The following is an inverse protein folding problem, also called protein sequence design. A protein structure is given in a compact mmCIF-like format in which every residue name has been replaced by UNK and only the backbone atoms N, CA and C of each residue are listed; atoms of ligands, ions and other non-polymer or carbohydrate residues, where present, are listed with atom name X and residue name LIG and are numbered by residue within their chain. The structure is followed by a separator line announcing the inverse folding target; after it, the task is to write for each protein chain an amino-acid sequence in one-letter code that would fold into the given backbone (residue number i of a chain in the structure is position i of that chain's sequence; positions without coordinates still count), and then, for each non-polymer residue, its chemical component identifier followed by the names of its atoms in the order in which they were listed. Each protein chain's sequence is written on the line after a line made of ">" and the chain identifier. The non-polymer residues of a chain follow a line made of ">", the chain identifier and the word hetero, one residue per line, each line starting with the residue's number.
data_IF_027213574774
#
_entry.id   IF_027213574774
#
_cell.length_a   1.000
_cell.length_b   1.000
_cell.length_c   1.000
_cell.angle_alpha   90.00
_cell.angle_beta   90.00
_cell.angle_gamma   90.00
#
_symmetry.space_group_name_H-M   'P 1'
#
loop_
_entity.id
_entity.type
_entity.pdbx_description
1 polymer ?
#
# COMPACT_ATOMS: atom_id res chain seq x y z
N UNK A 1 -20.38 8.19 -9.36
CA UNK A 1 -19.07 7.85 -8.29
C UNK A 1 -19.19 6.80 -8.31
N UNK A 2 -17.62 5.97 -7.76
CA UNK A 2 -17.36 4.79 -7.55
C UNK A 2 -17.35 4.64 -5.87
N UNK A 3 -17.91 3.33 -4.90
CA UNK A 3 -16.77 3.52 -3.97
C UNK A 3 -16.09 2.63 -4.35
N UNK A 4 -15.19 2.52 -3.25
CA UNK A 4 -13.58 1.89 -3.20
C UNK A 4 -13.89 1.58 -1.78
N UNK A 5 -13.01 0.37 -0.87
CA UNK A 5 -13.02 0.36 0.30
C UNK A 5 -12.03 -0.91 0.26
N UNK A 6 -11.55 -1.24 1.70
CA UNK A 6 -10.84 -2.80 1.85
C UNK A 6 -11.86 -3.96 1.64
N UNK A 7 -11.13 -5.13 1.35
CA UNK A 7 -11.88 -6.72 0.66
C UNK A 7 -12.47 -6.86 -0.54
N UNK A 8 -13.47 -7.18 -0.72
CA UNK A 8 -14.23 -7.74 -1.63
C UNK A 8 -15.52 -6.99 -1.89
N UNK A 9 -15.93 -6.27 -2.69
CA UNK A 9 -17.78 -4.98 -3.34
C UNK A 9 -18.16 -6.85 -3.75
N UNK A 10 -19.10 -6.51 -2.79
CA UNK A 10 -20.22 -8.22 -2.77
C UNK A 10 -21.34 -7.51 -3.95
N UNK A 11 -21.65 -6.81 -3.85
CA UNK A 11 -22.99 -5.84 -4.49
C UNK A 11 -22.93 -4.53 -4.65
N UNK A 12 -23.65 -4.02 -5.71
CA UNK A 12 -24.31 -1.87 -5.65
C UNK A 12 -25.63 -2.60 -6.03
N UNK A 13 -26.43 -1.64 -5.43
CA UNK A 13 -27.88 -1.45 -5.70
C UNK A 13 -28.28 -0.16 -5.71
N UNK A 14 -29.17 0.01 -6.51
CA UNK A 14 -29.74 1.41 -6.53
C UNK A 14 -30.92 1.35 -5.34
N UNK A 15 -30.99 2.68 -4.61
CA UNK A 15 -32.27 2.69 -3.50
C UNK A 15 -33.62 2.72 -4.26
N UNK A 16 -34.78 2.55 -3.70
CA UNK A 16 -35.87 3.28 -4.85
C UNK A 16 -36.14 4.35 -4.86
N UNK A 17 -36.20 4.96 -6.60
CA UNK A 17 -36.57 6.10 -7.12
C UNK A 17 -34.97 6.49 -7.83
N UNK A 18 -33.63 5.43 -7.02
CA UNK A 18 -32.57 5.34 -8.28
C UNK A 18 -31.93 6.47 -7.59
N UNK A 19 -31.92 7.20 -6.70
CA UNK A 19 -31.06 8.70 -6.27
C UNK A 19 -29.81 8.46 -5.55
N UNK A 20 -30.32 7.20 -5.13
CA UNK A 20 -28.95 6.71 -3.80
C UNK A 20 -28.27 5.39 -4.41
N UNK A 21 -27.19 5.19 -4.45
CA UNK A 21 -26.44 3.89 -4.49
C UNK A 21 -25.66 3.48 -3.38
N UNK A 22 -26.29 2.04 -2.99
CA UNK A 22 -25.46 1.31 -1.84
C UNK A 22 -24.52 0.55 -2.30
N UNK A 23 -23.40 0.44 -1.56
CA UNK A 23 -22.32 -0.37 -2.40
C UNK A 23 -21.75 -0.74 -0.50
N UNK A 24 -22.18 -2.50 -1.15
CA UNK A 24 -21.63 -3.20 -0.02
C UNK A 24 -20.43 -4.25 0.09
N UNK A 25 -19.32 -3.79 0.88
CA UNK A 25 -17.75 -4.28 1.12
C UNK A 25 -18.01 -5.12 1.87
N UNK A 26 -16.98 -6.32 2.03
CA UNK A 26 -16.88 -7.50 2.81
C UNK A 26 -15.27 -7.53 2.93
N UNK A 27 -15.04 -7.52 4.11
CA UNK A 27 -13.17 -7.83 4.58
C UNK A 27 -13.47 -9.18 5.47
N UNK A 28 -12.77 -9.92 5.35
CA UNK A 28 -12.32 -10.95 5.60
C UNK A 28 -11.50 -11.57 6.84
N UNK A 29 -10.20 -10.50 6.91
CA UNK A 29 -9.17 -10.61 7.32
C UNK A 29 -9.28 -9.78 9.03
N UNK A 30 -8.31 -10.00 9.73
CA UNK A 30 -8.44 -9.38 10.75
C UNK A 30 -7.77 -8.12 10.11
N UNK A 31 -8.18 -6.96 10.79
CA UNK A 31 -8.24 -5.63 10.42
C UNK A 31 -7.47 -4.92 11.64
N UNK A 32 -6.19 -3.79 11.70
CA UNK A 32 -6.58 -2.61 12.42
C UNK A 32 -7.23 -1.65 12.01
N UNK A 33 -7.64 -1.02 13.01
CA UNK A 33 -8.69 0.09 13.17
C UNK A 33 -8.09 1.60 12.24
N UNK A 34 -6.97 2.04 11.99
CA UNK A 34 -6.33 2.80 11.33
C UNK A 34 -6.36 2.36 9.85
N UNK A 35 -6.09 1.04 9.19
CA UNK A 35 -6.41 0.56 8.17
C UNK A 35 -7.45 0.18 7.49
N UNK A 36 -8.72 0.60 8.19
CA UNK A 36 -10.16 0.75 7.89
C UNK A 36 -10.20 1.63 6.77
N UNK A 37 -10.66 1.93 5.35
CA UNK A 37 -10.65 2.65 4.86
C UNK A 37 -11.88 2.57 3.44
N UNK A 38 -12.34 3.98 3.25
CA UNK A 38 -13.49 3.99 2.10
C UNK A 38 -12.89 5.03 1.37
N UNK A 39 -13.42 5.34 -0.21
CA UNK A 39 -13.23 6.77 -0.60
C UNK A 39 -14.71 6.62 -2.00
N UNK A 40 -15.18 7.93 -1.67
CA UNK A 40 -16.23 7.92 -3.01
C UNK A 40 -16.09 9.21 -3.56
N UNK A 41 -15.67 9.08 -5.10
CA UNK A 41 -15.69 9.96 -6.31
C UNK A 41 -15.93 9.42 -7.26
N UNK A 42 -15.44 10.04 -8.53
CA UNK A 42 -15.65 9.61 -9.69
C UNK A 42 -14.72 9.17 -10.58
N UNK A 43 -14.35 7.63 -9.64
CA UNK A 43 -13.45 7.20 -10.33
C UNK A 43 -13.85 6.05 -11.85
N UNK A 44 -12.63 6.03 -12.55
CA UNK A 44 -11.82 5.01 -13.46
C UNK A 44 -11.46 4.07 -12.47
N UNK A 45 -12.38 3.02 -12.93
CA UNK A 45 -11.82 1.31 -12.43
C UNK A 45 -11.29 0.55 -13.51
N UNK A 46 -9.91 -0.02 -13.24
CA UNK A 46 -9.86 -1.23 -14.32
C UNK A 46 -9.31 -2.33 -13.25
N UNK A 47 -8.89 -3.65 -13.47
CA UNK A 47 -8.52 -4.63 -13.30
C UNK A 47 -7.61 -5.47 -13.62
N UNK A 48 -6.32 -6.10 -12.68
CA UNK A 48 -5.45 -6.79 -13.40
C UNK A 48 -5.22 -7.92 -12.48
N UNK A 49 -4.31 -8.72 -12.74
CA UNK A 49 -4.31 -10.16 -11.87
C UNK A 49 -2.83 -10.45 -11.83
N UNK A 50 -2.13 -11.07 -10.81
CA UNK A 50 -0.82 -11.49 -10.80
C UNK A 50 -0.74 -13.00 -10.46
N UNK A 51 -0.14 -14.03 -11.02
CA UNK A 51 -0.34 -15.72 -10.73
C UNK A 51 1.19 -15.31 -9.63
N UNK A 52 0.25 -15.84 -8.31
CA UNK A 52 1.56 -16.81 -7.30
C UNK A 52 1.31 -17.79 -6.70
N UNK A 53 2.11 -18.60 -7.03
CA UNK A 53 2.10 -20.28 -7.04
C UNK A 53 1.30 -20.47 -7.98
N UNK A 54 0.34 -21.78 -7.32
CA UNK A 54 -1.14 -21.66 -7.83
C UNK A 54 -1.79 -21.00 -7.89
N UNK A 55 -2.14 -19.77 -7.38
CA UNK A 55 -3.36 -19.09 -7.21
C UNK A 55 -3.20 -17.63 -8.11
N UNK A 56 -4.17 -17.30 -8.34
CA UNK A 56 -4.32 -15.68 -8.94
C UNK A 56 -5.24 -14.78 -8.61
N UNK A 57 -4.66 -13.96 -7.83
CA UNK A 57 -4.72 -12.81 -7.02
C UNK A 57 -5.15 -11.64 -7.87
N UNK A 58 -6.44 -11.32 -7.80
CA UNK A 58 -7.34 -10.20 -8.50
C UNK A 58 -6.90 -8.89 -8.07
N UNK A 59 -6.34 -7.62 -8.76
CA UNK A 59 -6.60 -6.66 -8.39
C UNK A 59 -7.26 -5.48 -8.68
N UNK A 60 -7.66 -4.78 -8.33
CA UNK A 60 -8.32 -3.68 -8.58
C UNK A 60 -7.93 -2.52 -8.60
N UNK A 61 -7.44 -1.45 -9.09
CA UNK A 61 -7.24 0.09 -9.00
C UNK A 61 -8.53 1.19 -9.75
N UNK A 62 -8.12 2.24 -8.69
CA UNK A 62 -9.58 2.87 -8.39
C UNK A 62 -8.67 4.17 -8.53
N UNK A 63 -8.88 4.91 -9.59
CA UNK A 63 -8.03 6.06 -10.12
C UNK A 63 -8.82 7.31 -10.94
N UNK A 64 -8.29 8.14 -10.83
CA UNK A 64 -9.17 9.64 -11.66
C UNK A 64 -9.02 9.35 -12.81
N UNK A 65 -10.17 9.63 -13.76
CA UNK A 65 -9.96 9.65 -15.14
C UNK A 65 -8.55 9.98 -15.95
N UNK A 66 -8.66 11.11 -15.46
CA UNK A 66 -6.95 12.52 -15.97
C UNK A 66 -5.73 10.98 -15.86
N UNK A 67 -6.12 10.50 -14.38
CA UNK A 67 -4.71 9.37 -14.33
C UNK A 67 -4.78 7.98 -15.14
N UNK A 68 -5.72 7.46 -15.71
CA UNK A 68 -5.60 6.22 -15.87
C UNK A 68 -4.32 5.68 -16.35
N UNK A 69 -4.14 6.25 -17.77
CA UNK A 69 -2.78 5.94 -18.26
C UNK A 69 -1.75 6.13 -17.70
N UNK A 70 -1.00 6.36 -16.59
CA UNK A 70 -0.20 6.42 -15.97
C UNK A 70 -0.57 5.66 -14.63
N UNK A 71 -1.52 5.37 -14.19
CA UNK A 71 -1.68 3.85 -13.07
C UNK A 71 -1.32 2.70 -14.24
N UNK A 72 -1.95 2.35 -14.85
CA UNK A 72 -1.98 1.35 -16.17
C UNK A 72 -0.29 1.18 -16.12
N UNK A 73 0.01 2.10 -16.68
CA UNK A 73 1.80 1.75 -17.10
C UNK A 73 2.57 1.72 -15.69
N UNK A 74 2.28 1.96 -14.67
CA UNK A 74 3.19 1.91 -13.57
C UNK A 74 2.23 1.12 -12.61
N UNK A 75 1.36 0.47 -12.85
CA UNK A 75 0.87 -1.01 -11.84
C UNK A 75 2.13 -2.32 -12.77
N UNK A 76 2.74 -2.57 -13.49
CA UNK A 76 3.86 -3.56 -14.12
C UNK A 76 4.81 -3.58 -12.62
N UNK A 77 5.49 -2.35 -12.22
CA UNK A 77 5.84 -2.11 -11.03
C UNK A 77 5.42 -2.77 -9.70
N UNK A 78 4.27 -3.22 -9.48
CA UNK A 78 3.39 -3.59 -8.52
C UNK A 78 3.24 -5.48 -8.69
N UNK A 79 3.09 -5.56 -9.82
CA UNK A 79 3.46 -7.06 -10.29
C UNK A 79 4.59 -7.89 -9.60
N UNK A 80 5.65 -7.02 -10.47
CA UNK A 80 6.83 -7.37 -10.78
C UNK A 80 7.46 -7.62 -8.60
N UNK A 81 7.09 -6.48 -8.12
CA UNK A 81 7.13 -6.19 -6.49
C UNK A 81 6.48 -7.53 -5.70
N UNK A 82 5.37 -7.48 -6.14
CA UNK A 82 4.34 -8.49 -5.62
C UNK A 82 4.98 -10.39 -5.40
N UNK A 83 5.21 -10.60 -7.14
CA UNK A 83 6.09 -11.56 -7.08
C UNK A 83 7.28 -11.77 -6.32
N UNK A 84 8.23 -10.94 -6.11
CA UNK A 84 9.32 -10.44 -5.80
C UNK A 84 8.99 -11.29 -4.48
N UNK A 85 8.20 -10.44 -3.56
CA UNK A 85 7.87 -10.65 -1.99
C UNK A 85 7.13 -11.85 -1.54
N UNK A 86 6.31 -12.28 -2.66
CA UNK A 86 5.58 -13.63 -2.49
C UNK A 86 6.67 -14.62 -2.60
N UNK A 87 7.63 -14.48 -3.34
CA UNK A 87 8.74 -15.64 -3.55
C UNK A 87 9.65 -15.80 -2.35
N UNK A 88 9.69 -14.39 -1.62
CA UNK A 88 10.86 -14.10 -0.85
C UNK A 88 10.29 -14.09 0.61
N UNK A 89 8.91 -13.73 1.05
CA UNK A 89 8.36 -14.09 2.39
C UNK A 89 6.87 -14.85 2.13
N UNK A 90 6.66 -15.74 1.03
CA UNK A 90 5.80 -16.51 1.33
C UNK A 90 4.40 -15.73 0.58
N UNK A 91 3.41 -16.53 0.75
CA UNK A 91 1.87 -15.71 0.34
C UNK A 91 1.22 -14.60 0.78
N UNK A 92 1.16 -13.76 -0.07
CA UNK A 92 0.40 -12.62 0.09
C UNK A 92 -0.65 -12.62 1.10
N UNK A 93 -0.40 -11.64 2.52
CA UNK A 93 -1.21 -12.10 3.61
C UNK A 93 -3.00 -12.58 3.39
N UNK A 94 -3.39 -11.84 1.90
CA UNK A 94 -5.05 -11.45 2.15
C UNK A 94 -5.11 -12.09 0.67
N UNK A 95 -4.76 -13.43 0.58
CA UNK A 95 -4.56 -14.00 -0.73
C UNK A 95 -6.07 -14.60 -1.33
N UNK A 96 -6.80 -14.98 -0.28
CA UNK A 96 -8.39 -14.79 -0.55
C UNK A 96 -9.29 -13.77 -0.63
N UNK A 97 -8.85 -12.54 -0.97
CA UNK A 97 -9.24 -10.89 -1.34
C UNK A 97 -9.01 -10.78 -2.57
N UNK A 98 -8.51 -9.69 -2.19
CA UNK A 98 -7.94 -8.99 -3.87
C UNK A 98 -6.61 -8.22 -3.10
N UNK A 99 -5.68 -7.57 -4.13
CA UNK A 99 -4.94 -6.46 -3.76
C UNK A 99 -4.94 -4.88 -4.95
N UNK A 100 -5.06 -3.99 -4.76
CA UNK A 100 -5.03 -2.67 -5.45
C UNK A 100 -4.87 -1.90 -4.97
N UNK A 101 -5.47 -0.59 -5.47
CA UNK A 101 -4.73 1.09 -5.51
C UNK A 101 -6.12 1.89 -5.45
N UNK A 102 -6.18 2.70 -4.39
CA UNK A 102 -7.38 4.20 -4.80
C UNK A 102 -6.35 5.23 -4.60
N UNK A 103 -6.59 6.30 -5.67
CA UNK A 103 -6.08 7.31 -6.01
C UNK A 103 -6.60 8.42 -4.81
N UNK A 104 -6.05 9.12 -4.38
CA UNK A 104 -6.53 10.17 -3.58
C UNK A 104 -5.69 11.72 -3.28
N UNK A 105 -6.03 12.37 -2.79
CA UNK A 105 -5.97 14.38 -3.23
C UNK A 105 -4.86 14.46 -2.05
N UNK A 106 -4.09 14.28 -1.38
CA UNK A 106 -3.28 13.93 -0.26
C UNK A 106 -1.61 13.74 -0.92
N UNK A 107 -0.63 13.78 -0.18
CA UNK A 107 0.45 13.60 -0.71
C UNK A 107 1.07 12.13 0.09
N UNK A 108 1.97 11.59 -0.64
CA UNK A 108 2.05 10.11 -0.02
C UNK A 108 1.54 8.76 -0.62
N UNK A 109 1.47 7.84 -0.04
CA UNK A 109 0.69 6.93 0.43
C UNK A 109 0.12 6.04 1.62
N UNK A 110 -0.67 5.59 1.71
CA UNK A 110 -1.44 4.61 2.92
C UNK A 110 -2.36 3.11 2.58
N UNK A 111 -1.31 2.60 3.29
CA UNK A 111 -1.25 1.12 3.59
C UNK A 111 -2.25 0.38 3.26
N UNK A 112 -3.19 0.97 3.42
CA UNK A 112 -4.87 0.13 4.15
C UNK A 112 -5.06 -0.97 3.28
N UNK A 113 -5.23 -2.07 4.18
CA UNK A 113 -5.59 -3.47 3.78
C UNK A 113 -6.21 -3.68 2.14
N UNK A 114 -5.32 -4.48 1.90
CA UNK A 114 -6.32 -4.97 0.74
C UNK A 114 -6.58 -3.25 -0.69
N UNK A 115 -6.03 -2.57 -0.03
CA UNK A 115 -6.61 -1.21 -0.93
C UNK A 115 -5.87 0.11 -0.46
N UNK A 116 -4.31 -0.02 -1.20
CA UNK A 116 -3.56 0.98 -1.10
C UNK A 116 -3.83 1.99 -1.85
N UNK A 117 -4.13 3.49 -0.53
CA UNK A 117 -4.22 4.93 -0.92
C UNK A 117 -2.85 5.90 -1.59
N UNK A 118 -2.93 6.18 -2.51
CA UNK A 118 -1.50 6.37 -3.18
C UNK A 118 -1.69 7.74 -3.89
N UNK A 119 -0.87 8.97 -4.16
CA UNK A 119 -1.55 9.83 -4.74
C UNK A 119 -0.76 9.90 -6.27
N UNK A 120 0.47 8.60 -6.59
CA UNK A 120 1.05 8.52 -7.81
C UNK A 120 1.40 7.56 -8.15
N UNK A 121 1.42 6.58 -8.99
CA UNK A 121 2.29 5.44 -8.82
C UNK A 121 3.19 5.54 -8.85
N UNK A 122 4.10 6.57 -8.45
CA UNK A 122 5.61 6.26 -8.27
C UNK A 122 6.01 4.73 -7.86
N UNK A 123 6.92 4.59 -8.43
CA UNK A 123 7.82 2.75 -8.09
C UNK A 123 8.27 2.97 -6.68
N UNK A 124 8.94 3.49 -6.21
CA UNK A 124 9.56 3.83 -5.00
C UNK A 124 8.37 3.59 -3.58
N UNK A 125 7.35 4.66 -4.25
CA UNK A 125 6.14 4.31 -3.44
C UNK A 125 5.35 3.12 -3.36
N UNK A 126 5.20 2.48 -3.98
CA UNK A 126 4.13 1.83 -4.48
C UNK A 126 4.24 0.46 -4.15
N UNK A 127 5.71 0.46 -4.38
CA UNK A 127 6.51 -0.60 -3.83
C UNK A 127 6.49 -0.62 -2.34
N UNK A 128 6.99 0.78 -1.27
CA UNK A 128 6.87 0.73 0.09
C UNK A 128 5.46 0.50 0.03
N UNK A 129 4.24 1.00 -0.06
CA UNK A 129 2.98 0.62 0.53
C UNK A 129 2.67 -0.72 -0.04
N UNK A 130 3.10 -1.39 -0.73
CA UNK A 130 3.26 -2.73 -0.79
C UNK A 130 3.32 -3.47 0.17
N UNK A 131 4.67 -3.54 0.53
CA UNK A 131 5.47 -4.03 1.35
C UNK A 131 4.68 -3.95 2.94
N UNK A 132 3.90 -3.18 3.19
CA UNK A 132 3.01 -2.89 4.55
C UNK A 132 2.19 -3.94 4.33
N UNK A 133 1.66 -4.58 3.79
CA UNK A 133 0.47 -5.72 2.94
C UNK A 133 1.38 -7.05 4.15
N UNK A 134 2.80 -7.28 4.07
CA UNK A 134 3.19 -8.05 5.06
C UNK A 134 3.57 -7.74 6.15
N UNK A 135 4.37 -6.16 6.34
CA UNK A 135 5.05 -5.56 7.19
C UNK A 135 4.56 -4.30 7.68
N UNK A 136 3.58 -4.47 8.51
CA UNK A 136 2.54 -3.12 9.22
C UNK A 136 0.79 -3.28 8.95
N UNK A 137 0.67 -4.10 7.96
CA UNK A 137 -1.01 -4.93 8.23
C UNK A 137 -0.86 -6.20 8.93
N UNK A 138 0.07 -7.71 8.20
CA UNK A 138 -0.46 -8.83 8.66
C UNK A 138 0.38 -9.14 9.58
N UNK A 139 1.36 -8.32 10.02
CA UNK A 139 2.50 -8.26 11.06
C UNK A 139 2.70 -6.55 11.43
N UNK A 140 1.94 -6.34 12.06
CA UNK A 140 1.84 -4.83 12.86
C UNK A 140 2.50 -4.40 14.06
N UNK A 141 2.58 -3.31 14.42
CA UNK A 141 3.46 -2.60 15.55
C UNK A 141 2.40 -3.10 16.82
N UNK A 142 2.67 -3.17 17.72
CA UNK A 142 1.65 -3.27 19.27
C UNK A 142 0.86 -1.74 19.77
N UNK A 143 1.80 -1.07 19.32
CA UNK A 143 1.65 0.03 19.31
C UNK A 143 2.17 1.20 18.39
N UNK A 144 1.66 2.40 18.95
CA UNK A 144 2.38 3.52 17.83
C UNK A 144 3.81 4.11 18.21
N UNK A 145 4.21 3.60 19.56
CA UNK A 145 5.61 3.72 20.24
C UNK A 145 6.35 3.39 19.55
N UNK A 146 6.02 2.02 18.29
CA UNK A 146 6.68 1.08 17.91
C UNK A 146 6.08 0.93 16.20
N UNK A 147 5.97 2.54 15.77
CA UNK A 147 5.82 2.18 14.04
C UNK A 147 6.58 2.01 13.27
N UNK A 148 7.77 2.41 13.71
CA UNK A 148 9.50 2.19 12.71
C UNK A 148 9.44 0.32 12.91
N UNK A 149 8.68 -0.39 13.13
CA UNK A 149 8.87 -1.57 12.99
C UNK A 149 8.01 -1.97 11.53
N UNK A 150 6.64 -1.19 11.47
CA UNK A 150 5.88 -1.21 10.42
C UNK A 150 6.66 0.06 8.99
N UNK A 151 7.10 0.87 9.08
CA UNK A 151 7.97 1.74 8.33
C UNK A 151 9.20 1.43 7.87
N UNK A 152 10.08 0.75 8.74
CA UNK A 152 11.62 0.36 8.82
C UNK A 152 11.63 -1.22 7.97
N UNK A 153 10.50 -1.41 8.13
CA UNK A 153 10.70 -3.14 7.22
C UNK A 153 10.00 -2.11 5.58
N UNK A 154 8.79 -1.75 5.62
CA UNK A 154 8.54 -1.19 4.58
C UNK A 154 9.74 -0.47 3.41
N UNK A 155 10.31 0.71 3.96
CA UNK A 155 11.38 1.04 3.60
C UNK A 155 12.49 0.42 3.11
N UNK A 156 12.55 -0.50 4.03
CA UNK A 156 13.87 -1.36 3.95
C UNK A 156 13.85 -2.39 2.18
N UNK A 157 12.24 -2.81 2.28
CA UNK A 157 11.34 -3.69 1.12
C UNK A 157 11.63 -2.81 0.03
N UNK A 158 11.64 -1.70 0.13
CA UNK A 158 11.21 -1.10 -1.20
C UNK A 158 12.62 -0.81 -2.09
N UNK A 159 13.60 -0.53 -1.13
CA UNK A 159 15.40 -0.44 -1.68
C UNK A 159 15.69 -1.79 -1.55
N UNK A 160 15.13 -2.84 -1.05
CA UNK A 160 15.68 -4.07 -1.53
C UNK A 160 14.98 -4.79 -3.13
N UNK A 161 13.87 -4.27 -3.10
CA UNK A 161 12.73 -4.22 -4.48
C UNK A 161 14.02 -3.62 -5.68
N UNK A 162 13.96 -2.51 -5.73
CA UNK A 162 14.89 -1.68 -6.30
C UNK A 162 16.53 -1.66 -6.63
N UNK A 163 17.68 -2.95 -5.72
CA UNK A 163 18.50 -3.31 -5.56
C UNK A 163 17.94 -4.98 -6.62
N UNK A 164 16.87 -5.56 -6.51
CA UNK A 164 17.04 -6.72 -7.06
C UNK A 164 16.89 -6.04 -8.67
N UNK A 165 15.94 -5.00 -9.10
CA UNK A 165 15.97 -4.55 -10.24
C UNK A 165 16.67 -3.84 -11.33
N UNK A 166 17.29 -3.42 -9.89
CA UNK A 166 18.55 -1.80 -10.64
C UNK A 166 19.95 -2.70 -10.20
N UNK A 167 20.60 -3.87 -10.23
CA UNK A 167 21.74 -4.16 -9.64
C UNK A 167 22.86 -3.15 -9.68
N UNK A 168 22.85 -2.67 -10.87
CA UNK A 168 24.07 -1.72 -11.14
C UNK A 168 24.07 -0.61 -10.24
N UNK A 169 23.10 0.16 -9.85
CA UNK A 169 22.45 0.90 -8.80
C UNK A 169 22.91 0.70 -7.21
N UNK A 170 23.10 -0.46 -6.94
CA UNK A 170 23.00 -0.84 -5.77
C UNK A 170 23.69 -0.06 -4.60
N UNK A 171 25.14 0.25 -5.08
CA UNK A 171 26.20 0.53 -4.21
C UNK A 171 25.89 2.18 -3.89
N UNK A 172 25.38 2.69 -5.33
CA UNK A 172 25.31 3.63 -4.85
C UNK A 172 24.04 4.26 -4.14
N UNK A 173 22.90 3.47 -4.49
CA UNK A 173 21.02 3.70 -3.60
C UNK A 173 21.91 3.88 -2.17
N UNK A 174 22.83 2.22 -1.85
CA UNK A 174 23.13 2.12 -0.10
C UNK A 174 23.67 3.47 -0.16
N UNK A 175 24.53 4.09 -0.53
CA UNK A 175 25.73 5.42 0.07
C UNK A 175 24.75 6.72 0.45
N UNK A 176 23.62 6.27 -0.68
CA UNK A 176 23.13 7.41 -0.06
C UNK A 176 22.08 6.94 0.70
N UNK A 177 21.17 6.02 1.39
CA UNK A 177 20.70 5.76 2.15
C UNK A 177 21.68 5.97 3.46
N UNK A 178 22.58 5.58 3.71
CA UNK A 178 23.65 5.64 4.80
C UNK A 178 23.64 7.03 5.15
N UNK A 179 24.40 8.04 3.69
CA UNK A 179 24.40 9.53 4.07
C UNK A 179 22.77 9.86 4.73
N UNK A 180 21.89 9.61 4.49
CA UNK A 180 20.54 10.14 4.51
C UNK A 180 20.29 10.05 6.23
N UNK A 181 20.78 8.59 6.83
CA UNK A 181 20.56 7.71 7.99
C UNK A 181 21.42 8.98 9.05
N UNK A 182 22.86 8.80 8.29
CA UNK A 182 23.78 9.09 9.00
C UNK A 182 24.00 11.18 9.19
N UNK A 183 22.94 11.64 8.36
CA UNK A 183 22.98 13.36 8.28
C UNK A 183 22.18 13.93 9.42
N UNK A 184 21.88 13.15 10.29
CA UNK A 184 21.00 13.43 11.15
C UNK A 184 21.43 12.55 12.38
N UNK A 185 22.85 12.95 13.53
CA UNK A 185 23.14 11.85 14.45
C UNK A 185 22.23 12.03 15.94
N UNK A 186 21.45 11.07 16.31
CA UNK A 186 20.84 11.02 17.64
C UNK A 186 19.31 10.72 16.89
N UNK A 187 18.94 10.81 17.67
CA UNK A 187 17.33 10.52 17.72
C UNK A 187 16.46 8.97 18.59
N UNK A 188 15.93 8.68 18.32
CA UNK A 188 15.11 7.55 18.63
C UNK A 188 14.20 6.78 17.55
N UNK A 189 14.12 5.52 17.53
CA UNK A 189 13.17 4.72 16.68
C UNK A 189 12.24 4.48 17.31
N UNK A 190 12.25 4.15 18.36
CA UNK A 190 11.11 4.12 19.36
C UNK A 190 10.31 6.21 19.53
N UNK A 191 8.62 5.85 19.52
CA UNK A 191 7.88 7.15 19.47
C UNK A 191 7.77 7.74 21.09
N UNK A 192 7.97 8.87 21.65
CA UNK A 192 8.17 8.76 22.98
C UNK A 192 6.29 9.91 23.37
N UNK A 193 6.25 10.58 22.47
CA UNK A 193 4.81 11.14 21.84
C UNK A 193 3.52 10.33 21.46
N UNK A 194 3.30 9.81 21.48
CA UNK A 194 2.15 9.12 20.60
C UNK A 194 0.61 9.96 20.81
N UNK A 195 0.41 11.21 21.36
CA UNK A 195 -1.01 11.79 21.46
C UNK A 195 -0.39 12.79 19.95
N UNK A 196 0.60 12.76 19.55
CA UNK A 196 0.40 13.91 18.69
C UNK A 196 0.72 12.66 17.21
N UNK A 197 -0.23 12.78 16.10
CA UNK A 197 0.31 12.35 14.75
C UNK A 197 1.64 12.64 14.00
N UNK A 198 1.53 14.20 14.39
CA UNK A 198 2.95 14.59 13.57
C UNK A 198 4.02 14.29 14.32
N UNK A 199 4.46 13.69 15.01
CA UNK A 199 5.12 13.19 15.99
C UNK A 199 5.35 11.26 15.93
N UNK A 200 4.24 10.87 15.59
CA UNK A 200 4.52 9.46 15.31
C UNK A 200 5.18 9.10 13.93
N UNK A 201 5.04 9.96 13.05
CA UNK A 201 5.68 10.05 11.46
C UNK A 201 6.75 10.62 11.82
N UNK A 202 7.59 11.40 12.40
CA UNK A 202 8.54 12.23 12.55
C UNK A 202 9.85 11.27 12.43
N UNK A 203 10.17 11.63 11.37
CA UNK A 203 11.56 10.21 10.74
C UNK A 203 12.97 10.76 11.50
N UNK A 204 13.01 11.53 13.07
CA UNK A 204 14.20 11.71 13.71
C UNK A 204 14.02 10.50 14.84
#
# INVERSE_FOLDING_TARGET
>A
YKAAANGLLQNETLTAGGTKKIAHWKHRYPIATYLICFAVTNYTVFNNSVQLGSTILPMQTYCYPESLISFQNGTQNVLDAMQLFHNTFGDYPFIKEKYGHVQFGWGGGMEHQTSTFIVSINEGLIVHELAHQWFGDKITCGSWEDIWLNEGFATHLSSFYLEKKYPANTIINRKNLINNITSQPGGSVKVNDTTNVGRIFDGR
#
